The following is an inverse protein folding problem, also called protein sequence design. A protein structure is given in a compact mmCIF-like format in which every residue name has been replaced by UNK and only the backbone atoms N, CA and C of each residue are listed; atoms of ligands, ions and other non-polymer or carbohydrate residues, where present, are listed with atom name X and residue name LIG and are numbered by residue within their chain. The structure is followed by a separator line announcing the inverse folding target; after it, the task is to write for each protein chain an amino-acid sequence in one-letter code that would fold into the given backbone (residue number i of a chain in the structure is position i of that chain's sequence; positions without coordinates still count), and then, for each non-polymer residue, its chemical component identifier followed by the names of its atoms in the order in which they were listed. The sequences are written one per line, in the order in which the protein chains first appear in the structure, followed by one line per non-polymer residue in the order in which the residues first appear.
data_IF_249481889242
#
_entry.id   IF_249481889242
#
_cell.length_a   1.000
_cell.length_b   1.000
_cell.length_c   1.000
_cell.angle_alpha   90.00
_cell.angle_beta   90.00
_cell.angle_gamma   90.00
#
_symmetry.space_group_name_H-M   'P 1'
#
loop_
_entity.id
_entity.type
_entity.pdbx_description
1 polymer ?
#
# COMPACT_ATOMS: atom_id res chain seq x y z
N UNK A 1 32.44 11.79 0.31
CA UNK A 1 31.87 10.83 1.03
C UNK A 1 30.38 11.39 1.84
N UNK A 2 30.34 12.26 2.64
CA UNK A 2 28.96 13.20 3.59
C UNK A 2 27.94 13.50 2.10
N UNK A 3 28.44 14.08 1.29
CA UNK A 3 27.44 15.04 0.78
C UNK A 3 27.01 14.29 -0.37
N UNK A 4 27.41 12.89 -0.93
CA UNK A 4 26.56 11.61 -1.57
C UNK A 4 25.92 10.84 -0.77
N UNK A 5 26.03 10.83 0.64
CA UNK A 5 24.79 10.34 1.63
C UNK A 5 24.14 11.05 2.18
N UNK A 6 23.90 12.37 2.19
CA UNK A 6 22.81 13.21 2.18
C UNK A 6 22.01 13.25 1.09
N UNK A 7 22.25 13.72 -0.03
CA UNK A 7 21.80 13.34 -1.24
C UNK A 7 20.63 12.00 -1.64
N UNK A 8 21.58 11.06 -1.43
CA UNK A 8 21.00 9.79 -1.27
C UNK A 8 19.39 9.73 0.27
N UNK A 9 19.77 10.07 1.35
CA UNK A 9 18.77 10.24 2.00
C UNK A 9 17.86 11.19 1.54
N UNK A 10 18.01 12.17 1.24
CA UNK A 10 17.19 13.28 0.78
C UNK A 10 16.42 12.52 -0.45
N UNK A 11 16.73 12.14 -1.65
CA UNK A 11 16.17 11.03 -2.51
C UNK A 11 15.37 10.04 -1.62
N UNK A 12 15.60 9.73 -0.69
CA UNK A 12 14.85 8.54 0.14
C UNK A 12 13.30 8.96 0.62
N UNK A 13 13.37 10.68 1.13
CA UNK A 13 12.38 11.69 2.05
C UNK A 13 11.63 12.12 1.07
N UNK A 14 11.60 11.97 -0.40
CA UNK A 14 10.60 12.90 -1.09
C UNK A 14 9.80 11.78 -2.13
N UNK A 15 10.06 10.09 -1.63
CA UNK A 15 9.49 9.14 -2.58
C UNK A 15 8.24 8.86 -1.85
N UNK A 16 6.90 9.70 -2.75
CA UNK A 16 5.58 9.90 -2.55
C UNK A 16 5.06 8.56 -2.98
N UNK A 17 5.57 7.84 -3.60
CA UNK A 17 4.98 6.66 -4.15
C UNK A 17 4.27 5.40 -3.84
N UNK A 18 2.92 5.45 -4.04
CA UNK A 18 2.02 4.39 -3.90
C UNK A 18 1.26 5.02 -2.75
N UNK A 19 1.19 6.23 -2.18
CA UNK A 19 0.75 6.94 -1.00
C UNK A 19 -1.00 7.24 -2.23
N UNK A 20 -0.72 7.69 -3.08
CA UNK A 20 -2.06 7.06 -3.66
C UNK A 20 -2.81 6.10 -3.91
N UNK A 21 -2.32 5.05 -4.60
CA UNK A 21 -2.71 3.99 -4.47
C UNK A 21 -3.47 3.00 -3.03
N UNK A 22 -2.46 3.41 -2.01
CA UNK A 22 -2.85 3.22 -0.83
C UNK A 22 -4.44 3.69 -0.28
N UNK A 23 -4.56 4.96 -0.74
CA UNK A 23 -5.38 5.72 -0.40
C UNK A 23 -6.58 5.12 -1.66
N UNK A 24 -6.52 5.02 -2.50
CA UNK A 24 -7.84 4.67 -3.24
C UNK A 24 -8.21 2.93 -2.85
N UNK A 25 -7.40 2.27 -2.21
CA UNK A 25 -7.87 0.81 -2.19
C UNK A 25 -8.37 1.22 -0.75
N UNK A 26 -8.07 2.18 0.45
CA UNK A 26 -9.19 2.51 1.65
C UNK A 26 -10.62 2.80 1.36
N UNK A 27 -10.51 3.71 0.08
CA UNK A 27 -11.51 4.81 -0.58
C UNK A 27 -12.46 3.33 -0.63
N UNK A 28 -12.36 2.13 -0.98
CA UNK A 28 -13.03 1.04 -1.84
C UNK A 28 -13.02 -0.19 -0.36
N UNK A 29 -12.62 0.23 0.29
CA UNK A 29 -12.97 -0.36 1.53
C UNK A 29 -13.92 0.18 2.74
N UNK A 30 -13.91 1.85 2.44
CA UNK A 30 -15.31 2.56 3.08
C UNK A 30 -16.70 2.45 2.54
N UNK A 31 -16.31 2.14 1.08
CA UNK A 31 -17.24 2.16 0.10
C UNK A 31 -17.68 0.69 0.56
N UNK A 32 -17.32 -0.32 0.11
CA UNK A 32 -18.03 -1.72 0.76
C UNK A 32 -18.44 -2.16 1.95
N UNK A 33 -17.63 -0.88 3.07
CA UNK A 33 -18.32 -1.40 4.21
C UNK A 33 -20.03 -0.83 4.42
N UNK A 34 -20.35 0.33 3.49
CA UNK A 34 -20.99 1.60 3.41
C UNK A 34 -22.11 0.69 2.80
N UNK A 35 -21.85 0.45 1.66
CA UNK A 35 -22.72 -0.78 0.52
C UNK A 35 -23.16 -1.74 1.37
N UNK A 36 -22.12 -2.42 2.00
CA UNK A 36 -22.82 -4.16 3.18
C UNK A 36 -23.66 -3.30 3.64
N UNK A 37 -23.32 -2.53 4.91
CA UNK A 37 -24.02 -2.11 6.02
C UNK A 37 -25.67 -1.37 5.45
N UNK A 38 -25.85 -0.82 4.54
CA UNK A 38 -26.82 -0.79 3.57
C UNK A 38 -27.72 -1.41 3.12
N UNK A 39 -26.99 -2.50 2.11
CA UNK A 39 -27.78 -3.97 2.07
C UNK A 39 -28.23 -4.65 3.31
N UNK A 40 -27.55 -4.92 4.28
CA UNK A 40 -27.77 -5.52 5.34
C UNK A 40 -29.25 -4.85 5.95
N UNK A 41 -29.31 -3.51 5.70
CA UNK A 41 -30.55 -2.63 6.74
C UNK A 41 -31.55 -2.74 6.22
N UNK A 42 -31.53 -2.81 4.56
CA UNK A 42 -32.67 -2.85 3.62
C UNK A 42 -32.99 -4.70 3.43
N UNK A 43 -32.02 -5.39 4.04
CA UNK A 43 -32.45 -6.97 4.06
C UNK A 43 -32.59 -7.22 2.44
N UNK A 44 -32.05 -6.39 1.66
CA UNK A 44 -31.42 -6.55 -0.08
C UNK A 44 -30.13 -7.57 -0.47
N UNK A 45 -30.48 -9.10 -0.25
CA UNK A 45 -28.93 -10.47 -0.64
C UNK A 45 -28.64 -9.59 -1.66
N UNK A 46 -28.80 -9.10 -2.72
CA UNK A 46 -27.88 -8.38 -3.35
C UNK A 46 -26.88 -7.50 -3.68
N UNK A 47 -27.14 -6.55 -2.30
CA UNK A 47 -26.52 -5.22 -2.26
C UNK A 47 -25.59 -5.87 -1.16
N UNK A 48 -25.84 -6.71 -0.15
CA UNK A 48 -24.98 -7.70 0.58
C UNK A 48 -23.53 -7.89 0.06
N UNK A 49 -23.84 -8.70 -0.97
CA UNK A 49 -23.02 -9.29 -1.86
C UNK A 49 -22.47 -8.27 -2.48
N UNK A 50 -22.85 -7.24 -2.87
CA UNK A 50 -21.86 -6.50 -3.76
C UNK A 50 -20.81 -5.58 -2.78
N UNK A 51 -21.57 -5.16 -1.46
CA UNK A 51 -20.94 -4.95 -0.94
C UNK A 51 -19.62 -5.54 -0.16
N UNK A 52 -19.92 -6.96 0.33
CA UNK A 52 -18.85 -7.61 0.36
C UNK A 52 -17.82 -7.56 -0.64
N UNK A 53 -18.33 -8.17 -1.65
CA UNK A 53 -16.92 -7.97 -2.86
C UNK A 53 -16.27 -7.08 -2.62
N UNK A 54 -17.21 -5.51 -3.22
CA UNK A 54 -15.81 -4.24 -2.99
C UNK A 54 -15.01 -4.42 -2.31
N UNK A 55 -15.39 -4.50 -0.17
CA UNK A 55 -14.80 -4.65 0.58
C UNK A 55 -13.78 -5.82 0.64
N UNK A 56 -13.91 -6.64 0.36
CA UNK A 56 -12.80 -7.83 0.04
C UNK A 56 -11.78 -7.36 -1.45
N UNK A 57 -12.53 -6.65 -1.95
CA UNK A 57 -11.73 -6.29 -3.16
C UNK A 57 -10.50 -5.05 -2.99
N UNK A 58 -11.38 -4.10 -1.73
CA UNK A 58 -10.61 -2.88 -1.21
C UNK A 58 -9.26 -3.89 -0.14
N UNK A 59 -9.59 -4.39 0.15
CA UNK A 59 -8.23 -5.35 0.95
C UNK A 59 -7.17 -6.32 0.42
N UNK A 60 -7.61 -6.65 -0.86
CA UNK A 60 -6.51 -6.90 -1.50
C UNK A 60 -6.05 -6.55 -1.94
N UNK A 61 -6.71 -5.11 -2.94
CA UNK A 61 -5.96 -4.23 -3.66
C UNK A 61 -5.05 -3.61 -2.52
N UNK A 62 -5.48 -3.51 -1.10
CA UNK A 62 -4.52 -2.79 -0.37
C UNK A 62 -3.17 -3.55 0.14
N UNK A 63 -3.35 -4.87 0.32
CA UNK A 63 -2.66 -5.89 0.84
C UNK A 63 -1.33 -5.85 -0.43
N UNK A 64 -1.55 -6.06 -1.91
CA UNK A 64 -0.81 -6.51 -2.82
C UNK A 64 -0.16 -4.81 -3.39
N UNK A 65 -0.92 -3.76 -3.01
CA UNK A 65 -0.18 -2.25 -3.54
C UNK A 65 1.02 -1.89 -2.30
N UNK A 66 0.57 -3.00 -0.81
CA UNK A 66 1.36 -2.39 0.15
C UNK A 66 2.66 -3.35 0.00
N UNK A 67 2.37 -4.49 -0.26
CA UNK A 67 3.43 -5.42 -1.27
C UNK A 67 4.61 -4.99 -1.80
N UNK A 68 3.69 -4.41 -3.19
CA UNK A 68 4.64 -4.03 -4.68
C UNK A 68 5.33 -2.54 -4.10
N UNK A 69 4.60 -1.90 -3.50
CA UNK A 69 5.03 -0.31 -3.69
C UNK A 69 6.08 -0.11 -2.85
N UNK A 70 5.73 -0.26 -1.39
CA UNK A 70 6.37 -0.53 -0.18
C UNK A 70 7.30 -1.55 0.31
N UNK A 71 6.91 -2.55 0.21
CA UNK A 71 7.73 -3.59 0.46
C UNK A 71 9.02 -4.11 -0.08
N UNK A 72 8.62 -4.47 -1.41
CA UNK A 72 9.83 -4.64 -2.45
C UNK A 72 11.34 -3.51 -2.61
N UNK A 73 10.03 -2.04 -2.53
CA UNK A 73 11.47 -0.80 -2.36
C UNK A 73 12.02 -0.96 -1.35
N UNK A 74 11.64 -1.33 -0.01
CA UNK A 74 12.04 -0.95 1.12
C UNK A 74 13.77 -2.06 1.00
N UNK A 75 13.18 -3.58 0.67
CA UNK A 75 13.97 -4.79 0.72
C UNK A 75 14.95 -4.46 -0.56
N UNK A 76 14.86 -3.76 -1.28
CA UNK A 76 15.46 -3.80 -2.45
C UNK A 76 16.49 -2.66 -2.04
N UNK A 77 16.58 -1.89 -1.34
CA UNK A 77 17.39 -0.63 -0.59
C UNK A 77 18.23 -1.23 0.51
N UNK A 78 17.63 -1.53 1.44
CA UNK A 78 18.22 -2.43 2.41
C UNK A 78 19.16 -3.54 1.99
N UNK A 79 18.73 -4.61 1.09
CA UNK A 79 20.01 -5.16 0.09
C UNK A 79 21.15 -4.62 -0.55
N UNK A 80 20.87 -3.81 -1.14
CA UNK A 80 21.67 -2.65 -1.33
C UNK A 80 23.20 -2.26 -0.55
N UNK A 81 21.97 -1.29 0.59
CA UNK A 81 22.86 -1.15 1.65
C UNK A 81 23.81 -2.23 2.48
N UNK A 82 23.66 -2.96 2.50
CA UNK A 82 24.22 -4.71 2.98
C UNK A 82 25.40 -4.95 2.15
N UNK A 83 24.53 -4.64 0.80
CA UNK A 83 25.99 -4.80 -0.13
C UNK A 83 26.94 -3.62 0.06
N UNK A 84 26.95 -2.82 -0.20
CA UNK A 84 27.96 -1.65 -0.24
C UNK A 84 28.53 -1.31 1.61
N UNK A 85 28.09 -1.85 2.19
CA UNK A 85 28.42 -2.23 3.36
C UNK A 85 29.75 -3.49 3.57
N UNK A 86 29.88 -4.66 3.02
CA UNK A 86 30.50 -5.78 2.90
C UNK A 86 31.48 -5.47 1.53
N UNK A 87 31.08 -4.42 1.16
CA UNK A 87 32.19 -4.23 0.28
C UNK A 87 33.33 -3.22 1.06
N UNK A 88 33.18 -2.40 1.51
CA UNK A 88 34.30 -1.17 2.22
C UNK A 88 34.93 -2.28 3.28
N UNK A 89 34.63 -3.23 3.50
CA UNK A 89 35.77 -4.46 4.20
C UNK A 89 37.08 -5.38 3.96
#
# INVERSE_FOLDING_TARGET
MREILIARAQALHHDTSGHADLLLADVLLVIGIVILGAGAAAGEDVIIIVGTVVLALGFIARSVIGHMKVDYPIYDRLNALEKDDTADD
#
